data_IF_702798332760
#
_entry.id   IF_702798332760
#
_cell.length_a   1.000
_cell.length_b   1.000
_cell.length_c   1.000
_cell.angle_alpha   90.00
_cell.angle_beta   90.00
_cell.angle_gamma   90.00
#
_symmetry.space_group_name_H-M   'P 1'
#
loop_
_entity.id
_entity.type
_entity.pdbx_description
1 polymer ?
#
# COMPACT_ATOMS: atom_id res chain seq x y z
N UNK A 1 53.19 38.07 -38.85
CA UNK A 1 53.20 36.04 -39.30
C UNK A 1 52.39 35.56 -37.63
N UNK A 2 51.29 35.09 -37.47
CA UNK A 2 50.82 34.11 -37.71
C UNK A 2 50.37 32.88 -36.38
N UNK A 3 49.37 32.41 -36.37
CA UNK A 3 48.99 30.87 -36.19
C UNK A 3 48.72 30.98 -34.26
N UNK A 4 48.06 31.23 -33.38
CA UNK A 4 47.14 30.36 -32.47
C UNK A 4 47.32 28.59 -32.81
N UNK A 5 46.89 28.06 -31.55
CA UNK A 5 47.17 26.65 -31.21
C UNK A 5 47.22 26.80 -30.09
N UNK A 6 45.87 26.24 -28.85
CA UNK A 6 44.81 25.84 -28.80
C UNK A 6 45.20 24.73 -27.38
N UNK A 7 44.53 25.26 -26.30
CA UNK A 7 44.33 24.63 -25.37
C UNK A 7 43.40 23.67 -25.17
N UNK A 8 43.75 22.31 -24.88
CA UNK A 8 43.40 20.85 -25.15
C UNK A 8 42.83 20.69 -23.10
N UNK A 9 41.96 21.06 -23.54
CA UNK A 9 40.58 20.57 -22.21
C UNK A 9 40.40 19.21 -22.72
N UNK A 10 41.20 18.12 -22.13
CA UNK A 10 40.87 16.95 -21.93
C UNK A 10 39.63 16.67 -21.11
N UNK A 11 38.46 17.01 -21.20
CA UNK A 11 37.52 16.19 -20.57
C UNK A 11 37.32 15.11 -20.52
N UNK A 12 38.13 14.27 -19.62
CA UNK A 12 37.99 13.30 -19.18
C UNK A 12 36.22 12.82 -18.76
N UNK A 13 36.03 12.51 -19.88
CA UNK A 13 34.74 11.63 -19.70
C UNK A 13 34.71 10.52 -18.55
N UNK A 14 34.21 10.75 -17.46
CA UNK A 14 34.02 9.92 -16.65
C UNK A 14 32.89 9.31 -16.90
N UNK A 15 32.45 8.29 -17.42
CA UNK A 15 31.83 7.38 -17.57
C UNK A 15 31.69 6.78 -16.06
N UNK A 16 30.45 6.99 -16.09
CA UNK A 16 29.91 6.43 -14.88
C UNK A 16 29.21 5.10 -14.88
N UNK A 17 30.07 3.80 -15.13
CA UNK A 17 29.72 2.98 -15.01
C UNK A 17 28.25 2.54 -13.96
N UNK A 18 27.68 3.06 -14.00
CA UNK A 18 26.20 2.41 -13.21
C UNK A 18 26.56 0.73 -12.84
N UNK A 19 27.58 0.65 -11.91
CA UNK A 19 27.29 -1.00 -11.56
C UNK A 19 26.20 -1.06 -10.53
N UNK A 20 25.10 -1.55 -12.06
CA UNK A 20 23.71 -2.62 -11.44
C UNK A 20 23.81 -3.12 -10.09
N UNK A 21 24.10 -2.86 -8.85
CA UNK A 21 24.13 -3.95 -8.02
C UNK A 21 22.96 -4.82 -7.90
N UNK A 22 23.36 -5.99 -9.01
CA UNK A 22 21.85 -7.11 -9.03
C UNK A 22 21.78 -7.50 -7.43
N UNK A 23 20.53 -6.77 -7.06
CA UNK A 23 20.43 -7.81 -5.65
C UNK A 23 20.01 -8.61 -6.34
N UNK A 24 20.72 -9.92 -5.67
CA UNK A 24 19.96 -11.45 -5.11
C UNK A 24 18.66 -11.29 -5.58
N UNK A 25 18.42 -12.32 -6.41
CA UNK A 25 16.92 -12.57 -6.86
C UNK A 25 16.66 -13.53 -5.35
N UNK A 26 15.50 -13.31 -5.09
CA UNK A 26 15.01 -14.05 -4.13
C UNK A 26 14.50 -15.56 -4.07
N UNK A 27 14.74 -15.97 -2.78
CA UNK A 27 14.22 -17.55 -3.39
C UNK A 27 13.43 -17.97 -3.89
N UNK A 28 12.16 -17.40 -4.10
CA UNK A 28 10.74 -17.44 -4.51
C UNK A 28 10.93 -16.81 -6.13
N UNK A 29 11.74 -16.28 -6.40
CA UNK A 29 11.94 -15.47 -7.77
C UNK A 29 12.34 -16.69 -8.25
N UNK A 30 13.60 -17.36 -8.34
CA UNK A 30 14.44 -18.12 -8.71
C UNK A 30 14.55 -19.64 -8.63
N UNK A 31 14.77 -20.55 -9.58
CA UNK A 31 14.11 -21.59 -9.44
C UNK A 31 16.33 -22.04 -8.90
N UNK A 32 16.26 -22.99 -7.75
CA UNK A 32 17.44 -23.38 -7.49
C UNK A 32 18.09 -24.61 -8.08
N UNK A 33 19.31 -24.37 -7.99
CA UNK A 33 20.30 -25.06 -9.22
C UNK A 33 20.19 -26.37 -9.21
N UNK A 34 19.87 -26.95 -8.08
CA UNK A 34 19.73 -28.72 -8.27
C UNK A 34 17.91 -29.09 -8.41
N UNK A 35 17.09 -27.76 -8.45
CA UNK A 35 15.60 -27.71 -8.70
C UNK A 35 15.37 -28.13 -10.01
N UNK A 36 14.44 -29.50 -10.18
CA UNK A 36 13.82 -29.46 -11.87
C UNK A 36 13.25 -28.66 -12.23
N UNK A 37 13.44 -27.57 -13.30
CA UNK A 37 12.12 -27.07 -14.04
C UNK A 37 10.96 -27.51 -13.74
N UNK A 38 10.22 -28.62 -13.77
CA UNK A 38 8.97 -28.90 -13.56
C UNK A 38 8.44 -28.80 -11.68
N UNK A 39 9.49 -28.81 -11.14
CA UNK A 39 9.28 -28.34 -9.63
C UNK A 39 8.75 -26.79 -9.45
N UNK A 40 9.73 -26.23 -9.74
CA UNK A 40 9.91 -25.15 -9.87
C UNK A 40 8.45 -24.15 -10.57
N UNK A 41 7.97 -24.75 -11.55
CA UNK A 41 6.80 -24.56 -12.34
C UNK A 41 5.94 -24.77 -11.53
N UNK A 42 5.63 -25.89 -10.52
CA UNK A 42 4.44 -26.38 -9.57
C UNK A 42 4.71 -25.40 -8.09
N UNK A 43 6.04 -25.22 -7.94
CA UNK A 43 6.33 -24.34 -6.54
C UNK A 43 5.55 -22.73 -7.23
N UNK A 44 5.71 -21.99 -8.67
CA UNK A 44 5.27 -21.30 -8.80
C UNK A 44 3.61 -20.88 -8.59
N UNK A 45 3.02 -21.99 -8.80
CA UNK A 45 1.73 -22.31 -8.89
C UNK A 45 1.03 -22.40 -7.07
N UNK A 46 2.18 -23.20 -6.62
CA UNK A 46 1.67 -23.00 -5.11
C UNK A 46 1.76 -22.07 -4.16
N UNK A 47 2.63 -20.78 -4.51
CA UNK A 47 3.21 -19.88 -4.33
C UNK A 47 2.07 -18.58 -4.08
N UNK A 48 1.83 -18.91 -5.30
CA UNK A 48 0.33 -18.08 -6.10
C UNK A 48 -0.65 -18.01 -5.16
N UNK A 49 -1.21 -19.65 -4.59
CA UNK A 49 -1.93 -19.43 -3.91
C UNK A 49 -2.35 -18.62 -2.28
N UNK A 50 -1.49 -17.92 -1.74
CA UNK A 50 -1.37 -17.61 -0.92
C UNK A 50 -1.89 -18.12 0.32
N UNK A 51 -2.54 -17.53 1.29
CA UNK A 51 -2.97 -18.01 2.45
C UNK A 51 -3.78 -19.70 2.70
N UNK A 52 -4.57 -19.68 1.23
CA UNK A 52 -4.90 -21.25 1.28
C UNK A 52 -4.56 -22.40 0.46
N UNK A 53 -3.09 -22.26 0.50
CA UNK A 53 -2.10 -23.06 -0.08
C UNK A 53 -2.10 -24.29 0.40
N UNK A 54 -2.57 -25.23 -0.25
CA UNK A 54 -1.96 -26.74 -0.34
C UNK A 54 -1.65 -27.45 -1.21
N UNK A 55 -0.68 -28.92 -1.36
CA UNK A 55 -0.43 -29.43 -2.37
C UNK A 55 -2.18 -29.92 -3.35
N UNK A 56 -2.89 -30.07 -2.22
CA UNK A 56 -4.34 -30.91 -2.68
C UNK A 56 -4.48 -29.85 -2.96
N UNK A 57 -4.97 -28.80 -2.49
CA UNK A 57 -6.18 -27.39 -3.37
C UNK A 57 -5.65 -27.03 -4.38
N UNK A 58 -4.25 -26.54 -4.43
CA UNK A 58 -3.62 -26.68 -5.53
C UNK A 58 -3.68 -27.38 -6.87
N UNK A 59 -3.50 -28.91 -6.72
CA UNK A 59 -3.91 -29.47 -7.61
C UNK A 59 -5.23 -29.58 -7.96
N UNK A 60 -6.34 -29.82 -7.29
CA UNK A 60 -7.99 -29.64 -7.62
C UNK A 60 -7.45 -28.40 -8.11
N UNK A 61 -7.36 -26.85 -7.83
CA UNK A 61 -7.49 -25.69 -8.97
C UNK A 61 -7.32 -26.09 -9.82
N UNK A 62 -6.15 -26.48 -10.44
CA UNK A 62 -5.57 -26.64 -12.02
C UNK A 62 -5.56 -27.72 -12.23
N UNK A 63 -6.44 -28.73 -12.40
CA UNK A 63 -7.47 -29.88 -12.46
C UNK A 63 -5.95 -31.13 -12.77
N UNK A 64 -4.60 -31.37 -11.72
CA UNK A 64 -3.83 -31.92 -11.98
C UNK A 64 -4.25 -33.36 -11.54
N UNK A 65 -3.53 -34.12 -12.03
CA UNK A 65 -3.74 -35.73 -11.51
C UNK A 65 -3.17 -35.79 -10.08
N UNK A 66 -4.21 -36.33 -9.08
CA UNK A 66 -4.45 -36.49 -8.02
C UNK A 66 -2.66 -37.79 -7.51
N UNK A 67 -2.59 -38.83 -8.41
CA UNK A 67 -1.42 -39.43 -8.03
C UNK A 67 -0.52 -38.92 -8.65
N UNK A 68 -0.04 -37.57 -8.71
CA UNK A 68 1.07 -36.70 -8.56
C UNK A 68 1.33 -36.32 -7.61
N UNK A 69 0.20 -36.18 -6.22
CA UNK A 69 0.30 -36.00 -5.22
C UNK A 69 1.91 -36.10 -4.86
N UNK A 70 2.67 -37.28 -4.63
CA UNK A 70 3.92 -37.67 -3.51
C UNK A 70 5.08 -36.89 -4.53
N UNK A 71 5.00 -36.98 -5.94
CA UNK A 71 5.87 -36.16 -6.35
C UNK A 71 5.83 -34.49 -6.03
N UNK A 72 4.78 -34.18 -5.63
CA UNK A 72 4.71 -32.58 -5.37
C UNK A 72 5.08 -32.52 -3.88
N UNK A 73 4.37 -33.57 -3.03
CA UNK A 73 4.99 -33.56 -1.32
C UNK A 73 6.36 -33.50 -1.45
N UNK A 74 7.02 -34.38 -2.41
CA UNK A 74 8.49 -34.77 -2.26
C UNK A 74 9.28 -33.42 -2.90
N UNK A 75 9.15 -32.71 -3.98
CA UNK A 75 9.34 -31.71 -4.09
C UNK A 75 9.25 -30.39 -3.17
N UNK A 76 8.18 -30.43 -2.19
CA UNK A 76 7.64 -28.79 -1.26
C UNK A 76 8.61 -29.48 -0.03
N UNK A 77 9.23 -30.53 0.32
CA UNK A 77 9.85 -30.77 1.20
C UNK A 77 11.39 -30.63 0.65
N UNK A 78 12.07 -30.87 -0.76
CA UNK A 78 13.49 -30.89 -1.03
C UNK A 78 13.80 -29.33 -1.08
N UNK A 79 12.58 -28.59 -1.67
CA UNK A 79 12.88 -27.28 -2.24
C UNK A 79 12.57 -26.57 -1.46
N UNK A 80 12.10 -26.15 -0.40
CA UNK A 80 11.70 -25.86 1.22
C UNK A 80 10.22 -24.62 0.52
N UNK A 81 9.33 -24.96 -0.70
CA UNK A 81 8.45 -24.41 -0.66
C UNK A 81 7.37 -23.76 -0.02
N UNK A 82 7.85 -24.14 1.26
CA UNK A 82 6.80 -23.10 2.42
C UNK A 82 7.49 -22.20 2.63
N UNK A 83 8.95 -22.18 2.94
CA UNK A 83 10.27 -21.41 3.61
C UNK A 83 9.88 -19.95 2.36
N UNK A 84 9.98 -20.61 0.96
CA UNK A 84 9.94 -19.93 -0.05
C UNK A 84 8.75 -18.96 -0.23
N UNK A 85 7.42 -19.55 0.08
CA UNK A 85 6.17 -19.39 -0.44
C UNK A 85 5.94 -18.00 0.76
N UNK A 86 6.20 -18.17 2.42
CA UNK A 86 6.30 -17.49 3.32
C UNK A 86 7.19 -16.48 3.50
N UNK A 87 7.86 -16.10 2.63
CA UNK A 87 9.50 -15.02 2.09
C UNK A 87 8.14 -14.20 0.73
N UNK A 88 7.49 -14.69 -0.19
CA UNK A 88 6.90 -14.28 -1.04
C UNK A 88 5.75 -13.68 -0.24
N UNK A 89 4.91 -14.38 0.50
CA UNK A 89 3.69 -13.83 1.11
C UNK A 89 3.95 -12.37 1.65
N UNK A 90 5.16 -12.38 2.64
CA UNK A 90 5.80 -11.00 3.36
C UNK A 90 6.22 -10.07 2.34
N UNK A 91 6.58 -10.46 1.35
CA UNK A 91 7.04 -9.44 -0.04
C UNK A 91 5.66 -8.86 -0.09
N UNK A 92 4.83 -9.53 -0.64
CA UNK A 92 3.11 -8.90 -1.34
C UNK A 92 3.15 -8.29 0.19
N UNK A 93 2.78 -8.81 1.39
CA UNK A 93 2.35 -7.56 2.81
C UNK A 93 2.48 -6.23 2.44
N UNK A 94 4.27 -6.56 2.43
CA UNK A 94 4.96 -5.24 2.21
C UNK A 94 4.55 -4.73 1.39
N UNK A 95 3.98 -4.71 0.22
CA UNK A 95 4.26 -3.88 -1.06
C UNK A 95 2.85 -3.60 -1.22
N UNK A 96 1.68 -4.46 -0.62
CA UNK A 96 0.08 -4.02 -0.53
C UNK A 96 -0.21 -2.57 0.53
N UNK A 97 0.50 -3.11 1.37
CA UNK A 97 0.90 -1.90 2.56
C UNK A 97 1.19 -0.57 1.79
N UNK A 98 2.27 -0.71 1.08
CA UNK A 98 3.17 0.65 0.63
C UNK A 98 2.03 1.36 -0.47
N UNK A 99 1.12 0.44 -1.31
CA UNK A 99 0.36 0.74 -1.71
C UNK A 99 -1.03 1.27 -1.18
N UNK A 100 -1.47 0.48 -0.56
CA UNK A 100 -2.83 1.09 0.30
C UNK A 100 -2.54 2.59 1.24
N UNK A 101 -0.93 2.56 1.35
CA UNK A 101 -0.24 4.33 1.83
C UNK A 101 -0.26 5.14 0.95
N UNK A 102 -0.12 4.94 -0.23
CA UNK A 102 0.32 5.72 -1.32
C UNK A 102 -1.37 6.07 -2.01
N UNK A 103 -2.41 4.97 -2.02
CA UNK A 103 -3.55 5.44 -2.14
C UNK A 103 -4.05 6.58 -1.48
N UNK A 104 -4.44 6.32 0.26
CA UNK A 104 -4.18 7.20 1.16
C UNK A 104 -4.01 8.44 1.17
N UNK A 105 -2.63 8.91 0.51
CA UNK A 105 -1.77 9.90 0.23
C UNK A 105 -2.71 10.63 -0.46
N UNK A 106 -3.00 10.02 -1.89
CA UNK A 106 -3.40 10.44 -2.79
C UNK A 106 -4.36 10.89 -2.95
N UNK A 107 -5.68 9.98 -2.12
CA UNK A 107 -6.82 10.10 -2.14
C UNK A 107 -7.20 11.41 -0.81
N UNK A 108 -6.09 11.92 0.23
CA UNK A 108 -6.03 13.40 0.59
C UNK A 108 -5.74 14.38 0.12
N UNK A 109 -4.77 13.85 -0.60
CA UNK A 109 -4.57 15.15 -1.86
C UNK A 109 -5.44 15.57 -2.42
N UNK A 110 -6.42 14.55 -3.14
CA UNK A 110 -7.62 15.07 -4.03
C UNK A 110 -8.47 15.55 -3.08
N UNK A 111 -8.74 14.92 -1.93
CA UNK A 111 -9.78 15.67 -1.15
C UNK A 111 -9.27 17.03 -0.84
N UNK A 112 -8.53 17.17 -0.77
CA UNK A 112 -7.65 18.76 -0.03
C UNK A 112 -7.52 19.91 -1.15
N UNK A 113 -7.55 19.23 -2.47
CA UNK A 113 -7.53 19.85 -3.82
C UNK A 113 -9.29 20.37 -4.64
N UNK A 114 -10.23 19.04 -3.68
CA UNK A 114 -11.50 20.02 -3.58
C UNK A 114 -11.42 20.78 -3.04
N UNK A 115 -11.21 20.60 -1.20
CA UNK A 115 -11.87 20.90 -0.37
C UNK A 115 -11.00 22.69 -0.60
N UNK A 116 -10.28 22.68 -1.01
CA UNK A 116 -9.40 24.64 -1.18
C UNK A 116 -10.64 25.00 -2.88
N UNK A 117 -11.02 24.18 -3.47
CA UNK A 117 -11.78 24.92 -4.60
C UNK A 117 -13.40 25.12 -4.26
N UNK A 118 -13.57 24.44 -3.11
CA UNK A 118 -14.60 24.55 -2.49
C UNK A 118 -14.95 26.06 -2.00
N UNK A 119 -13.81 26.09 -1.31
CA UNK A 119 -13.12 27.62 -0.09
C UNK A 119 -13.18 28.63 -0.45
N UNK A 120 -12.90 28.23 -1.87
CA UNK A 120 -12.37 29.59 -3.16
C UNK A 120 -13.92 29.93 -3.60
N UNK A 121 -14.68 29.22 -4.20
CA UNK A 121 -16.22 28.73 -4.73
C UNK A 121 -17.10 29.92 -3.69
N UNK A 122 -17.00 29.02 -2.34
CA UNK A 122 -17.77 30.05 -1.25
C UNK A 122 -16.84 31.45 -0.62
N UNK A 123 -16.06 31.64 -0.84
CA UNK A 123 -15.48 32.76 -0.68
C UNK A 123 -16.00 34.17 -1.85
N UNK A 124 -15.83 33.14 -3.19
CA UNK A 124 -16.97 34.26 -4.07
C UNK A 124 -18.59 34.29 -3.82
N UNK A 125 -19.06 33.43 -3.48
CA UNK A 125 -19.99 33.51 -3.04
C UNK A 125 -20.57 34.78 -2.16
N UNK A 126 -19.62 34.35 -1.37
CA UNK A 126 -19.90 35.57 -0.22
C UNK A 126 -19.29 36.91 -0.04
N UNK A 127 -18.29 37.06 -0.98
CA UNK A 127 -17.91 38.40 -1.80
C UNK A 127 -19.26 38.92 -2.57
N UNK A 128 -20.16 38.03 -2.83
CA UNK A 128 -21.18 38.50 -4.18
C UNK A 128 -22.47 38.85 -3.48
N UNK A 129 -22.37 38.46 -2.31
CA UNK A 129 -24.15 37.87 -1.89
C UNK A 129 -24.56 39.31 -0.97
N UNK A 130 -25.47 39.58 -1.38
CA UNK A 130 -26.29 41.12 -0.85
C UNK A 130 -26.92 40.67 0.95
N UNK A 131 -26.95 41.22 1.27
CA UNK A 131 -27.75 40.99 2.51
C UNK A 131 -29.28 40.97 2.18
N UNK A 132 -29.72 41.78 1.58
CA UNK A 132 -31.36 41.79 1.37
C UNK A 132 -31.27 40.62 0.56
N UNK A 133 -30.77 39.73 0.17
CA UNK A 133 -30.93 38.35 -0.10
C UNK A 133 -31.10 36.96 0.41
N UNK A 134 -30.67 37.54 2.06
CA UNK A 134 -30.69 36.73 3.05
C UNK A 134 -31.72 37.23 3.96
N UNK A 135 -32.90 35.64 4.05
CA UNK A 135 -33.92 36.08 5.07
C UNK A 135 -33.18 35.61 6.83
N UNK A 136 -34.21 35.96 7.33
CA UNK A 136 -34.05 35.76 9.26
C UNK A 136 -33.56 34.29 8.98
N UNK A 137 -34.42 33.55 8.66
CA UNK A 137 -33.35 32.16 8.82
C UNK A 137 -32.53 31.81 7.85
N UNK A 138 -32.58 32.01 7.05
CA UNK A 138 -30.75 32.15 6.65
C UNK A 138 -29.45 32.60 7.35
N UNK A 139 -30.08 33.69 7.69
CA UNK A 139 -28.73 34.86 7.91
C UNK A 139 -28.42 34.21 9.55
N UNK A 140 -28.99 33.37 10.59
CA UNK A 140 -29.03 32.52 11.85
C UNK A 140 -28.63 31.43 11.45
N UNK A 141 -28.68 30.80 10.23
CA UNK A 141 -28.10 29.21 9.60
C UNK A 141 -26.44 29.61 9.18
N UNK A 142 -26.17 30.82 8.53
CA UNK A 142 -24.95 31.10 8.72
C UNK A 142 -24.31 31.49 9.55
N UNK A 143 -24.53 31.79 10.55
CA UNK A 143 -23.91 32.29 11.54
C UNK A 143 -23.83 31.30 12.81
N UNK A 144 -24.70 30.76 12.70
CA UNK A 144 -24.43 28.69 13.31
C UNK A 144 -23.77 28.23 12.80
N UNK A 145 -23.07 28.02 11.31
CA UNK A 145 -22.21 27.46 10.79
C UNK A 145 -20.95 28.16 11.03
N UNK A 146 -20.89 29.36 10.78
CA UNK A 146 -19.52 29.73 11.28
C UNK A 146 -19.14 29.48 12.81
N UNK A 147 -20.10 29.68 13.79
CA UNK A 147 -19.91 29.26 14.75
C UNK A 147 -18.91 28.06 15.19
N UNK A 148 -19.35 26.71 14.59
CA UNK A 148 -19.42 25.42 14.35
C UNK A 148 -18.11 25.29 13.98
N UNK A 149 -18.16 25.95 12.87
CA UNK A 149 -16.36 26.29 11.96
C UNK A 149 -15.19 26.70 13.03
N UNK A 150 -15.58 27.85 13.87
CA UNK A 150 -14.41 28.63 14.70
C UNK A 150 -13.95 27.80 15.79
N UNK A 151 -15.26 26.70 16.44
CA UNK A 151 -14.84 25.96 17.54
C UNK A 151 -14.25 24.55 16.98
N UNK A 152 -14.82 24.12 15.70
CA UNK A 152 -13.84 23.04 14.82
C UNK A 152 -12.04 23.77 14.70
N UNK A 153 -12.27 24.66 14.40
CA UNK A 153 -10.41 25.48 14.51
C UNK A 153 -9.82 25.81 14.98
N UNK A 154 -10.78 26.28 16.00
CA UNK A 154 -9.66 26.25 17.82
C UNK A 154 -9.96 25.15 18.33
N UNK A 155 -10.56 24.17 18.45
CA UNK A 155 -10.25 22.89 18.88
C UNK A 155 -11.17 22.89 20.30
N UNK A 156 -11.77 23.92 20.21
CA UNK A 156 -12.62 24.18 21.63
C UNK A 156 -13.80 23.02 21.35
N UNK A 157 -14.34 22.43 21.00
CA UNK A 157 -15.33 21.35 20.36
C UNK A 157 -14.54 19.89 21.15
N UNK A 158 -13.18 20.25 21.33
CA UNK A 158 -12.47 18.69 21.59
C UNK A 158 -12.18 18.80 23.33
N UNK A 159 -12.55 19.58 24.22
CA UNK A 159 -12.81 19.99 25.39
C UNK A 159 -13.49 19.05 26.45
N UNK A 160 -14.60 19.61 24.99
CA UNK A 160 -16.06 19.17 26.31
C UNK A 160 -16.47 17.46 26.10
N UNK A 161 -15.79 16.76 24.51
CA UNK A 161 -15.97 15.42 24.87
C UNK A 161 -15.53 14.79 26.02
N UNK A 162 -16.11 14.14 26.92
CA UNK A 162 -15.48 12.92 28.06
C UNK A 162 -15.25 11.96 27.13
N UNK A 163 -13.97 11.47 27.56
CA UNK A 163 -13.41 10.64 26.93
C UNK A 163 -14.35 9.00 27.17
N UNK A 164 -15.08 8.74 25.97
CA UNK A 164 -15.35 7.35 26.19
C UNK A 164 -14.43 6.43 26.36
N UNK A 165 -14.39 6.34 27.63
CA UNK A 165 -14.17 5.07 28.32
C UNK A 165 -14.73 4.24 28.35
N UNK A 166 -14.91 3.27 27.13
CA UNK A 166 -15.56 2.09 26.63
C UNK A 166 -14.84 0.86 25.73
N UNK A 167 -14.24 0.27 26.34
CA UNK A 167 -14.17 -1.43 25.23
C UNK A 167 -13.55 -1.32 24.70
N UNK A 168 -11.87 -0.53 24.66
CA UNK A 168 -11.02 -2.44 23.77
C UNK A 168 -10.81 -3.34 24.73
N UNK A 169 -11.94 -4.17 25.16
CA UNK A 169 -12.01 -5.41 25.53
C UNK A 169 -11.82 -5.94 24.71
N UNK A 170 -10.72 -6.96 24.35
CA UNK A 170 -10.30 -7.85 23.93
C UNK A 170 -10.58 -8.90 24.43
N UNK A 171 -11.46 -9.44 24.46
CA UNK A 171 -11.93 -11.22 25.09
C UNK A 171 -10.99 -12.16 24.68
N UNK A 172 -10.10 -12.33 25.31
CA UNK A 172 -8.87 -13.07 25.00
C UNK A 172 -9.06 -14.74 26.13
N UNK A 173 -10.40 -14.59 26.67
CA UNK A 173 -10.62 -16.01 27.21
C UNK A 173 -11.95 -16.27 27.23
N UNK A 174 -11.60 -17.26 25.62
CA UNK A 174 -12.99 -18.53 25.97
C UNK A 174 -12.50 -19.20 24.60
N UNK A 175 -11.18 -19.10 24.31
CA UNK A 175 -11.28 -20.09 23.36
C UNK A 175 -9.74 -21.31 23.52
N UNK A 176 -9.93 -21.47 24.58
CA UNK A 176 -8.98 -22.69 25.39
C UNK A 176 -9.81 -23.43 26.54
N UNK A 177 -11.16 -23.95 26.45
CA UNK A 177 -11.78 -24.51 27.35
C UNK A 177 -12.14 -26.06 26.75
N UNK A 178 -11.89 -26.72 25.43
CA UNK A 178 -11.63 -27.66 24.12
C UNK A 178 -10.20 -28.08 24.00
N UNK A 179 -9.49 -28.14 24.79
CA UNK A 179 -8.28 -28.26 24.08
C UNK A 179 -7.31 -29.80 25.60
#
# INVERSE_FOLDING_TARGET
EVLQVGEKDTVKTANSELVQMEQPLNSWEKRLDDEPPKAFKAFCLFRSMGYKRSIKACMELHGIDPKKYGTWARYARLYRWNERALEYDTYIAKETEREILAERVQRRKKQMEMLNGFDELVGKRLKTLKPEDLNADGAMDLLERSAKLDSFITGADKENTKPVQGELAISFVDSFKDL
#
